data_IF_295318555792
#
_entry.id   IF_295318555792
#
_cell.length_a   1.000
_cell.length_b   1.000
_cell.length_c   1.000
_cell.angle_alpha   90.00
_cell.angle_beta   90.00
_cell.angle_gamma   90.00
#
_symmetry.space_group_name_H-M   'P 1'
#
loop_
_entity.id
_entity.type
_entity.pdbx_description
1 polymer ?
#
# COMPACT_ATOMS: atom_id res chain seq x y z
N UNK A 1 30.39 11.47 27.70
CA UNK A 1 28.51 12.00 27.15
C UNK A 1 28.28 10.92 26.20
N UNK A 2 27.49 9.82 26.65
CA UNK A 2 27.14 9.17 25.36
C UNK A 2 25.54 9.33 24.58
N UNK A 3 25.68 9.38 23.78
CA UNK A 3 24.94 9.42 22.32
C UNK A 3 24.13 8.39 22.36
N UNK A 4 23.48 8.10 23.23
CA UNK A 4 22.46 7.13 22.99
C UNK A 4 21.72 7.08 21.00
N UNK A 5 22.18 6.30 20.53
CA UNK A 5 21.85 5.96 19.40
C UNK A 5 20.36 5.50 19.55
N UNK A 6 19.16 6.03 19.14
CA UNK A 6 18.18 5.43 18.95
C UNK A 6 17.87 4.61 17.54
N UNK A 7 18.25 3.54 18.06
CA UNK A 7 17.50 2.01 17.21
C UNK A 7 16.34 2.32 16.92
N UNK A 8 15.26 2.85 16.16
CA UNK A 8 14.11 2.07 15.58
C UNK A 8 14.41 1.00 14.76
N UNK A 9 13.92 0.24 15.40
CA UNK A 9 13.07 -1.15 15.23
C UNK A 9 12.22 -1.13 14.38
N UNK A 10 12.54 -0.98 12.91
CA UNK A 10 11.33 -1.21 11.93
C UNK A 10 10.62 -2.54 12.38
N UNK A 11 9.52 -3.13 12.72
CA UNK A 11 8.44 -3.92 13.00
C UNK A 11 8.57 -4.13 11.36
N UNK A 12 8.16 -5.06 11.49
CA UNK A 12 7.91 -5.74 9.73
C UNK A 12 6.26 -5.46 9.37
N UNK A 13 5.36 -4.81 8.50
CA UNK A 13 4.17 -5.22 8.95
C UNK A 13 4.05 -6.55 8.40
N UNK A 14 2.72 -7.21 8.63
CA UNK A 14 2.22 -8.04 8.83
C UNK A 14 1.19 -8.13 7.20
N UNK A 15 2.46 -9.44 6.10
CA UNK A 15 1.18 -9.25 4.95
C UNK A 15 0.33 -10.21 5.37
N UNK A 16 -0.70 -9.48 5.05
CA UNK A 16 -1.78 -10.22 4.80
C UNK A 16 -2.15 -11.07 3.73
N UNK A 17 -1.94 -12.13 3.70
CA UNK A 17 -2.76 -13.14 2.44
C UNK A 17 -3.70 -14.27 2.48
N UNK A 18 -4.04 -14.77 1.17
CA UNK A 18 -4.95 -15.80 1.84
C UNK A 18 -4.40 -16.84 0.19
N UNK A 19 -4.67 -18.13 0.84
CA UNK A 19 -4.61 -19.19 -0.17
C UNK A 19 -6.01 -19.74 -0.52
N UNK A 20 -5.90 -19.48 -1.43
CA UNK A 20 -7.43 -19.88 -2.57
C UNK A 20 -7.33 -21.72 -2.74
N UNK A 21 -8.55 -22.24 -2.63
CA UNK A 21 -8.67 -23.82 -3.09
C UNK A 21 -8.14 -24.10 -4.95
N UNK A 22 -8.08 -23.04 -5.16
CA UNK A 22 -8.06 -23.12 -6.93
C UNK A 22 -6.19 -23.06 -7.16
N UNK A 23 -5.45 -23.21 -6.43
CA UNK A 23 -4.07 -23.12 -5.82
C UNK A 23 -3.50 -21.46 -6.38
N UNK A 24 -4.57 -20.21 -6.15
CA UNK A 24 -3.36 -19.23 -6.40
C UNK A 24 -3.22 -18.79 -4.70
N UNK A 25 -2.59 -17.78 -4.97
CA UNK A 25 -2.22 -16.53 -3.47
C UNK A 25 -2.73 -15.60 -3.62
N UNK A 26 -3.76 -14.78 -3.13
CA UNK A 26 -4.14 -13.14 -3.11
C UNK A 26 -3.50 -12.78 -1.82
N UNK A 27 -2.50 -11.59 -2.63
CA UNK A 27 -2.03 -10.35 -1.16
C UNK A 27 -3.25 -9.04 -1.36
N UNK A 28 -2.98 -8.85 -0.02
CA UNK A 28 -3.83 -7.25 0.33
C UNK A 28 -2.76 -6.00 -0.45
N UNK A 29 -2.71 -5.39 -1.15
CA UNK A 29 -2.17 -4.31 -1.96
C UNK A 29 -2.97 -3.30 -0.96
N UNK A 30 -2.08 -1.84 -1.67
CA UNK A 30 -2.15 -0.76 -0.84
C UNK A 30 -0.91 0.10 -2.01
N UNK A 31 -1.75 1.09 -3.07
CA UNK A 31 -1.10 1.81 -3.66
C UNK A 31 -1.13 3.35 -3.58
N UNK A 32 -0.11 4.10 -3.45
CA UNK A 32 -0.09 5.35 -2.55
C UNK A 32 0.35 6.43 -3.77
N UNK A 33 -0.04 7.26 -4.91
CA UNK A 33 0.29 8.05 -5.70
C UNK A 33 0.86 9.15 -5.29
N UNK A 34 2.49 9.17 -5.63
CA UNK A 34 2.39 10.77 -5.67
C UNK A 34 2.26 11.79 -6.89
N UNK A 35 1.72 12.90 -6.64
CA UNK A 35 0.79 13.35 -7.06
C UNK A 35 1.40 14.75 -7.52
N UNK A 36 2.82 15.20 -6.93
CA UNK A 36 3.46 16.23 -7.50
C UNK A 36 3.03 17.74 -7.30
N UNK A 37 2.69 18.29 -8.24
CA UNK A 37 1.82 19.89 -7.55
C UNK A 37 0.64 19.74 -7.80
N UNK A 38 -0.27 18.77 -8.58
CA UNK A 38 -1.42 18.18 -8.23
C UNK A 38 -1.66 17.57 -6.81
N UNK A 39 -0.65 17.50 -6.22
CA UNK A 39 -1.47 16.77 -4.63
C UNK A 39 -2.18 18.34 -3.54
N UNK A 40 -1.52 19.94 -4.49
CA UNK A 40 -2.18 20.50 -3.55
C UNK A 40 -3.81 20.60 -3.34
N UNK A 41 -4.26 20.50 -2.17
CA UNK A 41 -5.56 20.31 -2.12
C UNK A 41 -6.40 21.66 -1.49
N UNK A 42 -5.47 22.23 -0.80
CA UNK A 42 -5.93 23.67 -0.24
C UNK A 42 -5.04 24.44 -0.03
N UNK A 43 -5.06 26.05 0.98
CA UNK A 43 -3.93 26.85 0.91
C UNK A 43 -2.99 25.94 2.02
N UNK A 44 -1.97 25.79 2.13
CA UNK A 44 -1.05 25.01 2.81
C UNK A 44 -1.61 23.34 3.45
N UNK A 45 -2.62 22.97 2.51
CA UNK A 45 -2.55 21.73 2.76
C UNK A 45 -2.71 20.94 1.66
N UNK A 46 -1.79 19.02 1.67
CA UNK A 46 -1.33 18.65 0.27
C UNK A 46 -1.90 17.44 0.70
N UNK A 47 -2.39 16.53 -0.46
CA UNK A 47 -3.02 15.44 -0.09
C UNK A 47 -2.13 14.07 -1.23
N UNK A 48 -2.20 13.22 -0.86
CA UNK A 48 -2.07 11.97 -1.64
C UNK A 48 -3.34 10.61 -1.65
N UNK A 49 -3.29 10.08 -2.98
CA UNK A 49 -4.77 9.18 -3.05
C UNK A 49 -4.00 7.60 -2.53
N UNK A 50 -4.36 7.46 -1.81
CA UNK A 50 -4.11 5.54 -1.54
C UNK A 50 -5.84 5.01 -2.10
N UNK A 51 -5.44 3.83 -2.37
CA UNK A 51 -6.37 3.31 -3.12
C UNK A 51 -6.10 1.67 -2.49
N UNK A 52 -6.83 0.64 -2.04
CA UNK A 52 -6.84 -0.31 -2.11
C UNK A 52 -7.02 -1.27 -3.47
N UNK A 53 -6.16 -2.71 -3.04
CA UNK A 53 -6.55 -4.11 -4.05
C UNK A 53 -6.33 -5.32 -3.76
N UNK A 54 -6.26 -5.91 -4.76
CA UNK A 54 -5.76 -7.40 -4.16
C UNK A 54 -4.80 -8.18 -5.46
N UNK A 55 -3.80 -8.73 -4.88
CA UNK A 55 -2.45 -9.63 -5.74
C UNK A 55 -3.03 -10.46 -6.10
N UNK A 56 -3.25 -11.27 -6.87
CA UNK A 56 -3.39 -12.57 -6.86
C UNK A 56 -2.61 -13.23 -7.79
N UNK A 57 -1.67 -14.17 -7.22
CA UNK A 57 -0.88 -14.74 -8.13
C UNK A 57 -1.12 -16.60 -8.21
N UNK A 58 -0.86 -16.96 -9.35
CA UNK A 58 -1.12 -18.49 -9.55
C UNK A 58 0.15 -19.44 -8.86
N UNK A 59 -0.09 -20.60 -8.36
CA UNK A 59 0.86 -21.44 -7.62
C UNK A 59 1.96 -21.70 -8.79
N UNK A 60 3.04 -22.81 -8.52
CA UNK A 60 3.49 -22.97 -9.15
C UNK A 60 3.21 -23.69 -10.45
N UNK A 61 3.78 -22.92 -11.75
CA UNK A 61 4.57 -22.64 -12.77
C UNK A 61 4.48 -20.75 -12.10
N UNK A 62 4.08 -20.15 -11.81
CA UNK A 62 3.75 -19.03 -11.48
C UNK A 62 3.51 -18.06 -12.69
N UNK A 63 2.65 -18.58 -13.86
CA UNK A 63 2.81 -18.00 -14.98
C UNK A 63 1.18 -16.77 -15.21
N UNK A 64 0.49 -16.20 -13.93
CA UNK A 64 -0.16 -15.59 -14.18
C UNK A 64 -0.23 -14.75 -13.10
N UNK A 65 -1.02 -13.53 -12.98
CA UNK A 65 -0.83 -12.25 -12.24
C UNK A 65 -2.24 -11.83 -12.55
N UNK A 66 -3.06 -11.53 -11.49
CA UNK A 66 -3.93 -10.76 -11.72
C UNK A 66 -4.12 -9.66 -10.85
N UNK A 67 -4.56 -8.03 -10.73
CA UNK A 67 -4.89 -7.39 -10.24
C UNK A 67 -5.71 -6.67 -9.80
N UNK A 68 -6.86 -7.10 -8.97
CA UNK A 68 -8.20 -6.52 -8.95
C UNK A 68 -8.08 -5.10 -7.97
N UNK A 69 -8.41 -3.74 -8.26
CA UNK A 69 -8.59 -2.91 -7.53
C UNK A 69 -9.78 -2.54 -6.97
N UNK A 70 -10.07 -2.71 -5.85
CA UNK A 70 -11.43 -2.36 -4.99
C UNK A 70 -12.13 -1.13 -5.34
N UNK A 71 -13.30 -1.47 -6.10
CA UNK A 71 -14.09 0.31 -6.45
C UNK A 71 -14.37 1.28 -5.26
N UNK A 72 -14.20 2.23 -5.31
CA UNK A 72 -14.12 3.38 -4.30
C UNK A 72 -13.92 3.06 -2.96
N UNK A 73 -12.62 2.66 -3.30
CA UNK A 73 -11.27 2.65 -1.75
C UNK A 73 -10.60 3.94 -1.76
N UNK A 74 -10.71 4.56 -2.33
CA UNK A 74 -9.82 6.10 -2.53
C UNK A 74 -10.00 6.52 -1.31
N UNK A 75 -8.90 6.80 -0.63
CA UNK A 75 -8.95 7.52 0.67
C UNK A 75 -7.66 8.80 0.28
N UNK A 76 -8.07 9.85 0.44
CA UNK A 76 -6.99 11.31 0.53
C UNK A 76 -6.45 11.17 1.99
N UNK A 77 -4.57 10.57 1.88
CA UNK A 77 -4.48 10.61 3.11
C UNK A 77 -4.15 12.68 2.85
N UNK A 78 -3.80 13.19 4.19
CA UNK A 78 -3.90 14.64 3.78
C UNK A 78 -2.60 14.98 4.79
N UNK A 79 -1.58 16.23 4.67
CA UNK A 79 -0.65 17.11 5.63
C UNK A 79 -0.99 18.07 5.36
N UNK A 80 -1.01 18.81 6.58
CA UNK A 80 -0.82 20.54 6.69
C UNK A 80 0.46 21.30 7.08
N UNK A 81 0.98 22.07 6.47
CA UNK A 81 2.41 22.89 7.36
C UNK A 81 1.93 24.33 7.69
#
# INVERSE_FOLDING_TARGET
>A
MNALLCHSTIIPRSIHFEDNDDGTRTYQLLAITDMDKSGQADKWMWRAVARRGELTISEYPYTEVKVNWIKDSDKNITSCV
#
